data_IF_822596848777
#
_entry.id   IF_822596848777
#
_cell.length_a   1.000
_cell.length_b   1.000
_cell.length_c   1.000
_cell.angle_alpha   90.00
_cell.angle_beta   90.00
_cell.angle_gamma   90.00
#
_symmetry.space_group_name_H-M   'P 1'
#
loop_
_entity.id
_entity.type
_entity.pdbx_description
1 polymer ?
#
# COMPACT_ATOMS: atom_id res chain seq x y z
N UNK A 1 17.97 -17.83 -9.30
CA UNK A 1 16.84 -16.92 -10.40
C UNK A 1 17.44 -15.22 -10.04
N UNK A 2 18.05 -15.01 -10.77
CA UNK A 2 18.30 -13.40 -10.57
C UNK A 2 17.18 -12.17 -11.26
N UNK A 3 16.19 -12.15 -10.58
CA UNK A 3 15.01 -11.70 -11.12
C UNK A 3 14.94 -9.50 -11.69
N UNK A 4 16.42 -9.47 -11.50
CA UNK A 4 16.66 -7.96 -12.29
C UNK A 4 16.93 -7.92 -13.69
N UNK A 5 17.63 -9.33 -14.05
CA UNK A 5 18.18 -9.26 -15.28
C UNK A 5 17.51 -10.39 -15.91
N UNK A 6 16.51 -10.73 -15.84
CA UNK A 6 15.46 -11.64 -16.86
C UNK A 6 14.72 -11.08 -16.31
N UNK A 7 13.17 -10.83 -17.24
CA UNK A 7 11.55 -11.16 -17.23
C UNK A 7 11.78 -12.49 -16.50
N UNK A 8 10.58 -12.16 -15.58
CA UNK A 8 10.10 -13.63 -15.33
C UNK A 8 9.04 -14.27 -15.66
N UNK A 9 9.37 -15.10 -16.43
CA UNK A 9 8.13 -15.95 -17.14
C UNK A 9 6.57 -16.35 -16.64
N UNK A 10 5.65 -16.20 -16.96
CA UNK A 10 4.23 -15.66 -15.85
C UNK A 10 4.11 -17.36 -15.16
N UNK A 11 4.80 -17.94 -15.35
CA UNK A 11 5.02 -19.95 -14.58
C UNK A 11 5.50 -19.26 -13.48
N UNK A 12 6.85 -18.50 -13.23
CA UNK A 12 7.42 -18.42 -11.81
C UNK A 12 6.43 -17.44 -10.72
N UNK A 13 5.75 -16.47 -11.31
CA UNK A 13 4.93 -15.78 -10.54
C UNK A 13 4.18 -16.48 -9.54
N UNK A 14 3.52 -17.30 -10.19
CA UNK A 14 2.26 -18.26 -10.19
C UNK A 14 2.75 -18.87 -8.60
N UNK A 15 3.86 -19.84 -8.72
CA UNK A 15 4.52 -20.36 -7.71
C UNK A 15 4.73 -19.42 -6.62
N UNK A 16 5.30 -18.34 -6.49
CA UNK A 16 5.45 -17.31 -5.62
C UNK A 16 4.16 -17.02 -5.08
N UNK A 17 3.55 -17.21 -5.93
CA UNK A 17 2.09 -15.75 -5.58
C UNK A 17 1.17 -17.31 -5.00
N UNK A 18 1.23 -18.71 -4.72
CA UNK A 18 0.65 -19.73 -3.69
C UNK A 18 1.76 -19.90 -2.51
N UNK A 19 2.11 -19.35 -1.96
CA UNK A 19 2.64 -19.38 -0.52
C UNK A 19 1.93 -18.10 0.06
N UNK A 20 1.15 -18.60 0.77
CA UNK A 20 -0.09 -17.70 1.68
C UNK A 20 0.54 -16.81 2.43
N UNK A 21 1.55 -17.77 3.71
CA UNK A 21 2.70 -17.14 5.04
C UNK A 21 3.31 -16.22 4.42
N UNK A 22 3.92 -15.97 3.60
CA UNK A 22 4.78 -14.87 2.96
C UNK A 22 3.73 -13.95 2.70
N UNK A 23 2.79 -13.97 1.87
CA UNK A 23 1.70 -12.58 2.41
C UNK A 23 1.11 -12.04 3.21
N UNK A 24 0.44 -12.72 4.21
CA UNK A 24 0.20 -12.75 5.73
C UNK A 24 1.22 -12.14 6.54
N UNK A 25 2.27 -12.97 6.19
CA UNK A 25 3.33 -12.24 7.22
C UNK A 25 3.90 -10.93 6.94
N UNK A 26 4.21 -10.38 5.61
CA UNK A 26 3.89 -9.17 4.96
C UNK A 26 2.73 -8.26 5.45
N UNK A 27 1.63 -8.73 4.96
CA UNK A 27 0.56 -8.19 6.03
C UNK A 27 0.76 -7.42 7.28
N UNK A 28 0.92 -8.44 8.25
CA UNK A 28 1.13 -7.79 9.45
C UNK A 28 2.31 -7.44 9.83
N UNK A 29 3.27 -7.72 9.41
CA UNK A 29 4.13 -6.94 9.44
C UNK A 29 4.65 -5.18 8.66
N UNK A 30 3.38 -4.84 8.18
CA UNK A 30 3.24 -3.65 7.56
C UNK A 30 1.98 -3.00 8.61
N UNK A 31 1.37 -3.67 8.75
CA UNK A 31 0.64 -3.25 9.85
C UNK A 31 0.94 -2.66 11.14
N UNK A 32 2.05 -3.40 11.59
CA UNK A 32 2.64 -3.16 12.99
C UNK A 32 3.58 -2.09 12.45
N UNK A 33 4.39 -2.16 11.50
CA UNK A 33 4.81 -0.58 11.19
C UNK A 33 4.34 0.55 11.18
N UNK A 34 3.00 0.54 10.39
CA UNK A 34 1.96 1.74 10.51
C UNK A 34 1.40 2.23 11.52
N UNK A 35 1.13 0.86 12.98
CA UNK A 35 0.98 1.25 14.15
C UNK A 35 2.41 1.83 14.69
N UNK A 36 3.02 1.31 14.86
CA UNK A 36 4.32 2.35 15.14
C UNK A 36 4.44 3.70 14.51
N UNK A 37 4.38 3.63 13.58
CA UNK A 37 4.52 5.14 12.83
C UNK A 37 3.90 6.10 13.26
N UNK A 38 2.47 5.79 13.50
CA UNK A 38 1.25 6.52 14.05
C UNK A 38 1.99 6.92 15.81
N UNK A 39 1.65 5.69 16.02
CA UNK A 39 2.58 6.31 17.46
C UNK A 39 3.11 6.96 17.87
N UNK A 40 4.76 6.93 17.24
CA UNK A 40 5.86 7.55 17.57
C UNK A 40 5.52 9.01 16.37
N UNK A 41 4.49 9.35 16.08
CA UNK A 41 4.17 10.38 15.70
C UNK A 41 4.97 11.22 13.94
N UNK A 42 5.61 10.08 13.59
CA UNK A 42 6.09 9.97 12.22
C UNK A 42 5.40 10.18 11.02
N UNK A 43 3.58 10.34 10.95
CA UNK A 43 3.27 10.30 9.97
C UNK A 43 3.37 11.56 9.38
N UNK A 44 3.14 11.60 8.21
CA UNK A 44 3.63 12.54 7.69
C UNK A 44 2.34 14.00 7.28
N UNK A 45 2.33 15.49 7.56
CA UNK A 45 1.37 15.82 6.99
C UNK A 45 0.98 15.83 5.31
N UNK A 46 0.00 15.62 5.38
CA UNK A 46 -1.25 15.39 3.88
C UNK A 46 -0.54 16.45 2.83
N UNK A 47 0.54 16.77 2.40
CA UNK A 47 0.91 17.34 1.54
C UNK A 47 -0.46 17.61 0.27
N UNK A 48 -1.56 18.65 0.37
CA UNK A 48 -2.15 18.95 -0.16
C UNK A 48 -1.99 18.72 -1.96
N UNK A 49 -2.29 17.22 -2.56
CA UNK A 49 -1.99 16.85 -3.71
C UNK A 49 -3.02 17.60 -4.89
N UNK A 50 -2.68 17.95 -5.89
CA UNK A 50 -4.01 18.87 -6.47
C UNK A 50 -4.47 17.69 -6.89
N UNK A 51 -5.90 18.26 -7.64
CA UNK A 51 -7.28 17.05 -7.72
C UNK A 51 -7.13 16.45 -8.82
N UNK A 52 -7.17 14.84 -8.37
CA UNK A 52 -7.17 14.04 -9.53
C UNK A 52 -8.32 14.40 -10.44
N UNK A 53 -8.14 14.47 -12.12
CA UNK A 53 -9.22 13.63 -12.80
C UNK A 53 -10.20 12.50 -12.09
N UNK A 54 -11.56 13.44 -12.13
CA UNK A 54 -12.57 11.80 -11.72
C UNK A 54 -12.90 10.90 -13.15
N UNK A 55 -12.88 9.32 -12.67
CA UNK A 55 -13.77 8.89 -13.40
C UNK A 55 -13.91 7.88 -12.46
N UNK A 56 -15.00 8.00 -12.05
CA UNK A 56 -16.26 7.32 -11.49
C UNK A 56 -15.50 5.89 -11.33
N UNK A 57 -15.94 5.41 -9.92
CA UNK A 57 -16.88 4.34 -9.78
C UNK A 57 -16.82 4.59 -8.03
N UNK A 58 -18.60 5.20 -7.87
CA UNK A 58 -18.89 5.77 -6.94
C UNK A 58 -19.48 4.20 -5.83
N UNK A 59 -19.00 4.87 -4.51
CA UNK A 59 -19.95 4.04 -3.26
C UNK A 59 -19.09 4.87 -2.06
N UNK A 60 -20.54 5.57 -1.63
CA UNK A 60 -20.33 6.65 -0.90
C UNK A 60 -19.63 6.79 0.84
N UNK A 61 -19.12 7.91 1.01
CA UNK A 61 -18.80 8.58 2.44
C UNK A 61 -17.96 9.56 2.41
N UNK A 62 -19.08 10.57 2.11
CA UNK A 62 -18.54 12.15 1.88
C UNK A 62 -19.00 12.39 3.14
N UNK A 63 -17.92 12.65 3.84
CA UNK A 63 -17.86 13.22 5.48
C UNK A 63 -16.43 14.66 5.12
N UNK A 64 -17.40 15.08 4.44
CA UNK A 64 -16.62 16.74 4.00
C UNK A 64 -16.25 17.65 5.61
N UNK A 65 -15.14 18.29 5.50
CA UNK A 65 -14.66 19.36 6.55
C UNK A 65 -14.13 18.86 8.04
N UNK A 66 -13.31 20.10 8.45
CA UNK A 66 -12.55 21.12 8.00
C UNK A 66 -10.99 20.68 7.97
N UNK A 67 -10.13 21.86 6.96
CA UNK A 67 -8.93 22.22 8.26
C UNK A 67 -7.71 21.17 8.65
N UNK A 68 -8.07 20.18 9.51
CA UNK A 68 -6.94 19.33 10.03
C UNK A 68 -5.72 18.86 9.27
N UNK A 69 -5.10 18.97 9.78
CA UNK A 69 -3.63 18.65 9.48
C UNK A 69 -3.86 16.94 9.37
N UNK A 70 -4.40 16.45 8.08
CA UNK A 70 -4.55 14.94 8.22
C UNK A 70 -3.11 14.46 7.80
N UNK A 71 -2.77 13.68 8.88
CA UNK A 71 -1.76 12.94 8.82
C UNK A 71 -1.61 11.67 8.15
N UNK A 72 -0.81 11.27 6.96
CA UNK A 72 -0.62 10.22 6.10
C UNK A 72 0.28 9.26 6.27
N UNK A 73 0.55 8.05 6.21
CA UNK A 73 1.68 7.53 5.43
C UNK A 73 1.94 7.36 3.85
N UNK A 74 2.96 7.32 3.10
CA UNK A 74 3.32 6.87 1.93
C UNK A 74 3.77 5.43 2.02
N UNK A 75 3.29 4.75 1.29
CA UNK A 75 3.54 3.30 1.55
C UNK A 75 3.86 2.70 -0.21
N UNK A 76 5.72 2.33 0.10
CA UNK A 76 6.02 2.53 -1.46
C UNK A 76 6.43 0.77 -1.79
N UNK A 77 5.88 0.23 -2.53
CA UNK A 77 5.84 -1.62 -3.12
C UNK A 77 7.06 -1.37 -3.83
N UNK A 78 7.79 -1.71 -3.69
CA UNK A 78 9.28 -1.84 -4.73
C UNK A 78 9.29 -3.38 -5.51
N UNK A 79 9.16 -3.55 -6.98
CA UNK A 79 8.72 -4.95 -7.52
C UNK A 79 7.18 -5.61 -7.00
N UNK A 80 6.08 -4.81 -7.70
CA UNK A 80 5.16 -4.62 -7.65
C UNK A 80 4.39 -6.02 -8.05
N UNK A 81 4.79 -6.81 -8.62
CA UNK A 81 4.51 -7.42 -9.47
C UNK A 81 3.67 -7.44 -10.46
N UNK A 82 2.72 -8.37 -10.28
CA UNK A 82 1.06 -8.56 -10.30
C UNK A 82 0.16 -8.14 -9.20
N UNK A 83 0.81 -7.09 -8.29
CA UNK A 83 0.05 -6.94 -6.96
C UNK A 83 -0.48 -7.63 -5.77
N UNK A 84 0.34 -8.79 -5.39
CA UNK A 84 -0.32 -9.57 -4.40
C UNK A 84 0.40 -8.91 -3.25
N UNK A 85 1.47 -8.36 -3.32
CA UNK A 85 1.61 -7.72 -2.04
C UNK A 85 1.11 -6.16 -1.65
N UNK A 86 1.05 -5.32 -2.96
CA UNK A 86 0.03 -4.44 -3.27
C UNK A 86 -1.11 -4.31 -2.08
N UNK A 87 -1.85 -5.55 -2.78
CA UNK A 87 -3.18 -6.39 -2.15
C UNK A 87 -2.79 -6.09 -0.38
N UNK A 88 -1.76 -6.61 -0.14
CA UNK A 88 -1.40 -7.20 1.57
C UNK A 88 -1.32 -5.62 2.21
N UNK A 89 -0.51 -4.76 0.89
CA UNK A 89 -0.19 -3.18 1.80
C UNK A 89 -1.35 -2.68 2.62
N UNK A 90 -2.18 -2.91 1.33
CA UNK A 90 -3.94 -2.28 1.66
C UNK A 90 -4.33 -2.65 2.71
N UNK A 91 -4.38 -3.76 3.01
CA UNK A 91 -5.17 -4.53 3.70
C UNK A 91 -4.69 -4.21 5.08
N UNK A 92 -2.89 -4.45 5.51
CA UNK A 92 -2.52 -4.23 6.38
C UNK A 92 -3.05 -2.82 7.11
N UNK A 93 -3.17 -1.52 5.73
CA UNK A 93 -3.17 0.12 6.50
C UNK A 93 -5.12 -0.36 6.78
N UNK A 94 -5.53 -0.72 6.43
CA UNK A 94 -7.13 -0.90 6.76
C UNK A 94 -7.14 -1.55 8.48
N UNK A 95 -6.23 -2.82 8.30
CA UNK A 95 -6.42 -3.29 10.04
C UNK A 95 -5.61 -2.03 10.86
N UNK A 96 -4.65 -1.60 10.18
CA UNK A 96 -3.57 -0.78 11.28
C UNK A 96 -4.52 1.13 11.92
N UNK A 97 -5.58 1.07 10.78
CA UNK A 97 -6.51 2.21 10.47
C UNK A 97 -5.53 3.20 10.45
N UNK A 98 -4.86 3.34 9.42
CA UNK A 98 -3.88 4.54 8.75
C UNK A 98 -4.20 4.63 7.94
N UNK A 99 -4.20 6.05 7.40
CA UNK A 99 -4.60 6.51 6.13
C UNK A 99 -2.88 6.30 5.33
N UNK A 100 -3.32 5.86 4.03
CA UNK A 100 -1.65 5.66 3.66
C UNK A 100 -2.33 6.07 2.09
N UNK A 101 -1.06 6.95 1.67
CA UNK A 101 -1.09 7.16 -0.07
C UNK A 101 0.08 5.79 -0.20
N UNK A 102 -0.65 4.79 -1.43
CA UNK A 102 0.23 3.94 -2.23
C UNK A 102 1.24 4.23 -3.42
N UNK A 103 2.32 3.29 -3.52
CA UNK A 103 2.83 3.80 -4.78
C UNK A 103 3.72 2.28 -5.41
N UNK A 104 3.07 1.93 -6.05
CA UNK A 104 3.65 0.65 -6.86
C UNK A 104 4.68 0.95 -7.91
N UNK A 105 5.91 0.56 -7.74
CA UNK A 105 7.18 0.29 -8.69
C UNK A 105 6.95 -0.99 -9.10
N UNK A 106 7.10 -0.82 -10.91
CA UNK A 106 7.65 -1.90 -11.15
C UNK A 106 8.40 -1.70 -13.11
N UNK A 107 9.31 -2.65 -13.06
CA UNK A 107 10.09 -2.49 -14.27
C UNK A 107 9.51 -2.40 -15.72
#
# INVERSE_FOLDING_TARGET
MQPLRDNLESSLYEIFEQDPVKYVRYEAAIAAALVHLRVAGHLAASASEPPRPSHAASDGTTSSAPGGNERSAVVMVLGAGRGPLVTAAIRAAVTARVRCRFIAVEK
#
